data_IF_499580363697
#
_entry.id   IF_499580363697
#
_cell.length_a   1.000
_cell.length_b   1.000
_cell.length_c   1.000
_cell.angle_alpha   90.00
_cell.angle_beta   90.00
_cell.angle_gamma   90.00
#
_symmetry.space_group_name_H-M   'P 1'
#
loop_
_entity.id
_entity.type
_entity.pdbx_description
1 polymer ?
#
# COMPACT_ATOMS: atom_id res chain seq x y z
N UNK A 1 5.85 -9.28 5.33
CA UNK A 1 4.53 -9.21 5.15
C UNK A 1 4.53 -7.98 3.64
N UNK A 2 4.42 -8.11 2.58
CA UNK A 2 4.87 -6.81 1.78
C UNK A 2 3.29 -6.05 2.04
N UNK A 3 3.30 -4.91 2.26
CA UNK A 3 2.44 -3.94 2.57
C UNK A 3 2.56 -2.23 1.61
N UNK A 4 1.23 -2.16 0.45
CA UNK A 4 1.60 -1.23 -0.56
C UNK A 4 0.56 -0.26 -0.11
N UNK A 5 1.15 0.87 -0.67
CA UNK A 5 0.58 2.56 -0.81
C UNK A 5 0.46 3.22 -1.76
N UNK A 6 -0.48 3.82 -2.47
CA UNK A 6 -0.45 4.41 -3.47
C UNK A 6 -0.63 6.26 -2.90
N UNK A 7 0.24 7.23 -3.05
CA UNK A 7 0.40 8.68 -3.05
C UNK A 7 -0.14 9.19 -4.25
N UNK A 8 -1.13 10.08 -4.50
CA UNK A 8 -1.42 11.11 -6.09
C UNK A 8 -0.16 12.20 -5.59
N UNK A 9 0.16 12.37 -6.73
CA UNK A 9 0.85 13.58 -6.32
C UNK A 9 0.61 14.87 -7.42
N UNK A 10 0.21 15.87 -6.84
CA UNK A 10 -0.33 17.01 -7.19
C UNK A 10 0.28 18.11 -7.72
N UNK A 11 1.17 18.44 -6.86
CA UNK A 11 2.52 19.11 -6.83
C UNK A 11 3.40 18.98 -7.12
N UNK A 12 4.56 19.14 -5.96
CA UNK A 12 5.92 19.20 -6.10
C UNK A 12 6.36 17.54 -6.50
N UNK A 13 6.47 16.89 -7.66
CA UNK A 13 7.05 15.86 -8.10
C UNK A 13 8.42 15.61 -8.12
N UNK A 14 9.07 17.16 -8.32
CA UNK A 14 10.44 16.93 -7.48
C UNK A 14 11.34 16.94 -6.76
N UNK A 15 10.75 17.36 -5.79
CA UNK A 15 10.60 17.47 -3.98
C UNK A 15 10.71 15.88 -4.10
N UNK A 16 9.51 14.77 -4.41
CA UNK A 16 9.04 13.22 -4.36
C UNK A 16 10.47 12.47 -4.77
N UNK A 17 10.49 13.15 -5.97
CA UNK A 17 12.14 12.31 -6.53
C UNK A 17 13.35 12.58 -5.62
N UNK A 18 13.67 13.70 -5.38
CA UNK A 18 14.64 14.31 -4.29
C UNK A 18 14.62 13.73 -3.35
N UNK A 19 13.43 13.25 -2.47
CA UNK A 19 13.37 12.43 -1.26
C UNK A 19 13.63 10.64 -1.34
N UNK A 20 12.74 10.62 -2.68
CA UNK A 20 13.55 9.08 -2.75
C UNK A 20 14.43 8.52 -3.56
N UNK A 21 15.49 9.37 -4.31
CA UNK A 21 16.85 9.08 -4.56
C UNK A 21 17.99 9.88 -3.67
N UNK A 22 17.35 10.09 -2.19
CA UNK A 22 18.55 10.49 -1.41
C UNK A 22 19.32 9.49 -1.02
N UNK A 23 20.45 10.00 -1.13
CA UNK A 23 22.00 8.80 -1.44
C UNK A 23 22.19 8.20 0.30
N UNK A 24 21.75 8.87 0.76
CA UNK A 24 21.93 8.34 2.62
C UNK A 24 21.18 7.07 2.72
N UNK A 25 19.63 6.95 2.27
CA UNK A 25 18.57 6.26 1.97
C UNK A 25 18.54 5.29 1.20
N UNK A 26 19.05 5.26 0.27
CA UNK A 26 19.78 4.02 -0.81
C UNK A 26 20.75 3.11 -0.82
N UNK A 27 21.88 4.10 -0.06
CA UNK A 27 23.84 3.60 -0.16
C UNK A 27 23.64 2.15 0.59
N UNK A 28 23.64 0.96 -0.17
CA UNK A 28 23.88 -0.21 0.70
C UNK A 28 25.12 -0.11 1.53
N UNK A 29 26.21 0.92 1.64
CA UNK A 29 27.12 1.24 2.86
C UNK A 29 26.20 1.55 4.19
N UNK A 30 25.17 1.91 4.48
CA UNK A 30 24.44 2.27 5.21
C UNK A 30 23.31 0.98 5.76
N UNK A 31 23.57 -0.38 5.44
CA UNK A 31 22.92 -1.31 5.73
C UNK A 31 23.99 -2.24 6.62
N UNK A 32 23.94 -2.33 7.83
CA UNK A 32 24.42 -3.02 8.85
C UNK A 32 25.23 -4.33 8.43
N UNK A 33 24.74 -5.10 7.76
CA UNK A 33 25.05 -6.65 7.08
C UNK A 33 26.06 -6.34 6.11
N UNK A 34 26.82 -4.98 5.68
CA UNK A 34 27.53 -5.01 4.31
C UNK A 34 29.12 -4.74 4.64
N UNK A 35 29.18 -3.97 5.82
CA UNK A 35 30.85 -3.45 6.10
C UNK A 35 31.65 -4.24 5.54
N UNK A 36 31.24 -5.69 4.76
CA UNK A 36 33.04 -6.14 4.41
C UNK A 36 33.09 -6.12 3.14
N UNK A 37 32.52 -5.63 2.69
CA UNK A 37 32.95 -5.33 1.01
C UNK A 37 33.00 -3.69 0.46
N UNK A 38 33.62 -2.97 0.15
CA UNK A 38 33.59 -1.71 -0.36
C UNK A 38 33.97 -1.02 -1.81
N UNK A 39 33.62 -2.71 -2.78
CA UNK A 39 33.21 -2.82 -3.68
C UNK A 39 32.01 -2.38 -4.31
N UNK A 40 31.14 -2.89 -3.41
CA UNK A 40 29.60 -2.66 -3.49
C UNK A 40 29.12 -1.53 -3.39
N UNK A 41 29.66 -0.53 -4.05
CA UNK A 41 29.03 1.11 -3.78
C UNK A 41 27.28 0.60 -4.47
N UNK A 42 26.62 0.00 -4.80
CA UNK A 42 25.71 -0.40 -5.35
C UNK A 42 24.49 0.70 -4.78
N UNK A 43 24.03 2.25 -5.19
CA UNK A 43 22.84 2.67 -5.22
C UNK A 43 21.47 1.49 -5.69
N UNK A 44 20.39 1.11 -4.79
CA UNK A 44 19.45 0.33 -4.76
C UNK A 44 18.04 1.32 -5.80
N UNK A 45 18.42 1.95 -6.74
CA UNK A 45 18.12 3.06 -7.56
C UNK A 45 17.97 2.27 -9.01
N UNK A 46 16.57 2.18 -9.71
CA UNK A 46 16.44 1.51 -10.90
C UNK A 46 15.57 2.02 -11.49
N UNK A 47 15.86 2.95 -13.07
CA UNK A 47 15.06 3.76 -13.73
C UNK A 47 14.28 2.61 -15.04
N UNK A 48 12.68 2.95 -14.82
CA UNK A 48 12.35 2.15 -15.98
C UNK A 48 11.55 2.58 -16.85
N UNK A 49 11.92 2.64 -18.27
CA UNK A 49 11.49 3.86 -19.43
C UNK A 49 12.24 5.17 -19.33
N UNK A 50 13.26 5.52 -18.45
CA UNK A 50 13.58 6.98 -18.12
C UNK A 50 15.55 6.51 -17.14
N UNK A 51 16.13 7.02 -17.34
CA UNK A 51 17.31 6.90 -17.05
C UNK A 51 16.68 8.25 -15.44
N UNK A 52 17.66 7.47 -14.83
CA UNK A 52 17.42 8.09 -13.17
C UNK A 52 17.93 10.20 -13.37
N UNK A 53 18.98 9.95 -13.69
CA UNK A 53 19.32 11.56 -13.86
C UNK A 53 17.77 12.39 -14.57
N UNK A 54 17.49 11.87 -15.34
CA UNK A 54 16.40 12.63 -16.71
C UNK A 54 14.94 12.77 -15.84
N UNK A 55 14.54 11.29 -15.13
CA UNK A 55 13.70 10.86 -14.99
C UNK A 55 12.44 11.63 -14.87
N UNK A 56 12.64 13.26 -14.17
CA UNK A 56 11.80 14.44 -14.22
C UNK A 56 11.39 15.05 -15.21
N UNK A 57 12.58 15.38 -16.03
CA UNK A 57 12.67 15.61 -17.44
C UNK A 57 11.76 15.17 -18.21
N UNK A 58 12.14 13.59 -18.25
CA UNK A 58 11.73 12.59 -19.40
C UNK A 58 9.92 12.91 -19.01
N UNK A 59 9.15 12.67 -17.63
CA UNK A 59 8.45 12.76 -17.38
C UNK A 59 7.23 13.69 -17.65
N UNK A 60 8.04 15.08 -17.98
CA UNK A 60 7.25 16.16 -17.91
C UNK A 60 7.39 16.36 -19.67
N UNK A 61 8.21 15.70 -20.44
CA UNK A 61 8.24 15.93 -21.64
C UNK A 61 7.38 15.20 -22.43
N UNK A 62 6.92 13.75 -21.90
CA UNK A 62 5.88 12.98 -21.77
C UNK A 62 5.00 13.61 -21.84
N UNK A 63 4.30 14.75 -20.63
CA UNK A 63 3.08 15.61 -20.33
C UNK A 63 3.13 16.55 -21.29
N UNK A 64 3.97 17.37 -22.07
CA UNK A 64 3.89 17.90 -22.58
C UNK A 64 3.84 18.02 -23.91
N UNK A 65 4.06 16.98 -24.54
CA UNK A 65 3.40 16.10 -25.63
C UNK A 65 2.17 15.46 -25.96
N UNK A 66 2.03 15.06 -24.83
CA UNK A 66 0.23 14.82 -24.74
C UNK A 66 -0.31 16.13 -24.09
N UNK A 67 -0.21 17.12 -24.35
CA UNK A 67 -0.80 18.22 -23.40
C UNK A 67 -1.31 18.04 -22.37
N UNK A 68 -1.00 17.39 -21.55
CA UNK A 68 -1.47 17.05 -19.97
C UNK A 68 -0.55 17.83 -19.04
N UNK A 69 -0.61 19.08 -19.04
CA UNK A 69 0.45 19.10 -18.01
C UNK A 69 0.16 19.65 -16.57
N UNK A 70 -1.51 19.68 -16.40
CA UNK A 70 -2.24 19.89 -14.95
C UNK A 70 -2.86 18.82 -14.41
N UNK A 71 -3.27 18.86 -13.43
CA UNK A 71 -4.28 18.07 -12.59
C UNK A 71 -2.86 17.10 -11.55
N UNK A 72 -3.39 15.95 -11.97
CA UNK A 72 -2.17 14.67 -11.44
C UNK A 72 -0.80 14.58 -11.76
N UNK A 73 0.19 14.67 -11.38
CA UNK A 73 1.35 14.49 -11.98
C UNK A 73 1.89 13.62 -12.12
N UNK A 74 1.89 12.45 -11.18
CA UNK A 74 2.36 11.35 -10.88
C UNK A 74 1.52 10.59 -9.78
N UNK A 75 2.38 9.66 -9.44
CA UNK A 75 1.94 9.01 -8.46
C UNK A 75 3.52 8.09 -7.72
N UNK A 76 2.91 7.63 -6.40
CA UNK A 76 4.47 7.49 -5.51
C UNK A 76 3.73 6.22 -5.08
N UNK A 77 3.78 4.72 -5.18
CA UNK A 77 3.78 3.42 -4.55
C UNK A 77 5.24 3.66 -3.19
N UNK A 78 4.56 3.00 -2.23
CA UNK A 78 5.35 2.53 -1.20
C UNK A 78 5.24 0.88 -1.11
N UNK A 79 6.09 0.37 -1.47
CA UNK A 79 5.77 -1.15 -1.50
C UNK A 79 7.47 -1.36 -0.05
N UNK A 80 6.38 -2.17 1.11
CA UNK A 80 7.37 -2.43 1.98
C UNK A 80 7.19 -4.05 2.72
N UNK A 81 8.31 -4.56 3.26
CA UNK A 81 8.58 -5.79 3.34
C UNK A 81 8.56 -6.28 4.71
N UNK A 82 8.43 -7.36 5.62
CA UNK A 82 8.20 -7.35 7.04
C UNK A 82 9.60 -7.03 7.68
N UNK A 83 9.96 -6.93 8.83
CA UNK A 83 11.67 -6.93 8.73
C UNK A 83 12.01 -7.65 8.79
N UNK A 84 13.85 -8.16 8.17
CA UNK A 84 14.83 -8.96 8.41
C UNK A 84 13.75 -10.12 7.16
N UNK A 85 12.65 -10.20 6.44
CA UNK A 85 12.19 -10.93 5.38
C UNK A 85 13.24 -10.96 4.37
N UNK A 86 13.74 -10.20 4.03
CA UNK A 86 14.42 -9.73 2.74
C UNK A 86 16.09 -8.81 2.77
N UNK A 87 16.82 -9.68 1.96
CA UNK A 87 17.87 -8.75 1.78
C UNK A 87 17.69 -7.40 0.59
N UNK A 88 18.80 -6.07 1.12
CA UNK A 88 18.29 -5.04 0.49
C UNK A 88 17.87 -5.12 -1.50
N UNK A 89 19.00 -6.42 -1.49
CA UNK A 89 19.04 -6.52 -2.62
C UNK A 89 17.66 -7.15 -3.32
N UNK A 90 17.34 -8.48 -2.64
CA UNK A 90 16.21 -8.80 -2.98
C UNK A 90 15.00 -8.16 -2.74
N UNK A 91 15.04 -6.99 -1.83
CA UNK A 91 13.93 -6.23 -1.81
C UNK A 91 14.03 -5.23 -3.03
N UNK A 92 15.30 -4.80 -3.51
CA UNK A 92 15.35 -3.55 -4.72
C UNK A 92 14.63 -4.35 -5.98
N UNK A 93 15.47 -5.88 -6.17
CA UNK A 93 14.68 -6.46 -6.99
C UNK A 93 13.33 -6.71 -6.96
N UNK A 94 12.49 -7.34 -6.21
CA UNK A 94 11.44 -7.61 -6.23
C UNK A 94 10.54 -6.46 -6.09
N UNK A 95 10.55 -4.74 -6.03
CA UNK A 95 10.55 -3.92 -6.31
C UNK A 95 10.07 -3.50 -7.81
N UNK A 96 11.48 -3.83 -8.03
CA UNK A 96 11.18 -3.49 -9.57
C UNK A 96 10.66 -4.30 -10.64
N UNK A 97 10.57 -5.41 -10.35
CA UNK A 97 9.75 -6.38 -11.06
C UNK A 97 8.70 -6.18 -10.70
N UNK A 98 7.92 -5.94 -9.09
CA UNK A 98 6.43 -5.40 -9.33
C UNK A 98 6.31 -4.20 -10.39
N UNK A 99 7.24 -3.24 -10.08
CA UNK A 99 6.87 -1.69 -10.95
C UNK A 99 6.77 -2.32 -12.66
N UNK A 100 7.84 -2.88 -13.06
CA UNK A 100 7.76 -3.23 -14.15
C UNK A 100 6.38 -4.30 -14.95
N UNK A 101 6.21 -5.18 -13.82
CA UNK A 101 4.85 -6.02 -14.38
C UNK A 101 3.48 -5.14 -14.13
N UNK A 102 3.36 -3.92 -13.58
CA UNK A 102 2.19 -3.25 -13.01
C UNK A 102 2.46 -1.87 -14.13
N UNK A 103 3.64 -1.55 -14.36
CA UNK A 103 3.46 0.18 -15.00
C UNK A 103 4.68 -0.24 -16.63
N UNK A 104 5.08 -0.73 -16.57
CA UNK A 104 6.73 -0.70 -17.35
C UNK A 104 6.34 -0.40 -18.90
N UNK A 105 5.05 -0.93 -19.36
CA UNK A 105 4.72 -1.17 -20.76
C UNK A 105 4.48 0.23 -20.89
N UNK A 106 4.09 1.33 -20.22
CA UNK A 106 3.22 2.74 -20.79
C UNK A 106 4.12 4.06 -20.03
N UNK A 107 4.49 3.64 -18.75
CA UNK A 107 4.85 4.93 -17.85
C UNK A 107 6.14 4.44 -17.62
N UNK A 108 7.23 5.93 -17.54
CA UNK A 108 8.09 6.26 -16.78
C UNK A 108 8.28 5.96 -15.76
N UNK A 109 9.08 5.13 -14.58
CA UNK A 109 9.31 4.97 -13.68
C UNK A 109 10.78 4.93 -12.80
N UNK A 110 10.14 5.48 -11.26
CA UNK A 110 11.99 5.38 -10.75
C UNK A 110 11.86 4.36 -9.39
N UNK A 111 12.32 3.41 -9.20
CA UNK A 111 12.24 2.61 -8.10
C UNK A 111 13.33 2.60 -7.38
N UNK A 112 13.56 3.06 -6.25
CA UNK A 112 14.71 3.40 -4.85
C UNK A 112 14.20 2.79 -3.41
N UNK A 113 15.41 2.44 -3.38
CA UNK A 113 15.04 1.12 -2.60
C UNK A 113 15.62 1.37 -0.93
N UNK A 114 14.81 1.97 0.22
CA UNK A 114 15.47 2.42 1.04
C UNK A 114 15.94 1.78 2.34
N UNK A 115 17.05 1.77 2.81
CA UNK A 115 17.37 0.93 3.85
C UNK A 115 17.94 1.19 5.34
N UNK A 116 17.18 2.78 5.65
CA UNK A 116 17.41 3.67 6.58
C UNK A 116 16.56 3.22 7.72
N UNK A 117 15.75 1.86 7.54
CA UNK A 117 15.14 1.38 8.68
C UNK A 117 14.86 0.06 9.02
N UNK A 118 14.82 -1.16 9.97
CA UNK A 118 14.16 -2.02 10.23
C UNK A 118 13.78 -2.95 9.18
N UNK A 119 12.55 -2.24 8.56
CA UNK A 119 11.96 -2.68 7.74
C UNK A 119 12.19 -1.94 6.26
N UNK A 120 12.86 -2.89 5.61
CA UNK A 120 12.86 -2.96 3.71
C UNK A 120 11.49 -1.89 2.76
N UNK A 121 12.04 -0.98 2.06
CA UNK A 121 10.57 -0.50 1.64
C UNK A 121 11.00 0.31 0.30
N UNK A 122 10.42 -0.16 -0.82
CA UNK A 122 10.67 0.22 -2.20
C UNK A 122 10.16 1.61 -2.37
N UNK A 123 10.03 2.70 -3.09
CA UNK A 123 9.68 3.80 -3.23
C UNK A 123 9.34 3.64 -4.77
N UNK A 124 8.06 3.89 -5.23
CA UNK A 124 8.02 3.93 -6.74
C UNK A 124 7.51 4.83 -7.29
N UNK A 125 7.97 5.93 -7.29
CA UNK A 125 7.58 6.90 -8.60
C UNK A 125 7.33 6.90 -9.99
N UNK A 126 6.35 7.36 -10.32
CA UNK A 126 5.93 6.73 -12.01
C UNK A 126 4.69 8.19 -12.46
N UNK A 127 5.21 8.37 -13.47
CA UNK A 127 4.72 9.82 -14.42
C UNK A 127 3.07 9.44 -14.45
N UNK A 128 2.22 10.08 -14.41
CA UNK A 128 0.76 10.15 -14.30
C UNK A 128 0.29 9.96 -15.89
N UNK A 129 1.26 10.43 -17.36
CA UNK A 129 0.74 10.61 -18.27
C UNK A 129 1.61 8.89 -18.93
N UNK A 130 0.94 7.77 -19.59
CA UNK A 130 1.33 6.97 -20.65
C UNK A 130 1.99 7.71 -21.75
N UNK A 131 3.48 7.24 -22.08
CA UNK A 131 4.09 7.69 -22.94
C UNK A 131 3.66 7.16 -24.49
N UNK A 132 3.09 6.16 -24.54
CA UNK A 132 2.46 4.99 -25.37
C UNK A 132 1.21 5.88 -26.21
N UNK A 133 0.17 6.20 -25.36
CA UNK A 133 -1.08 6.53 -26.13
C UNK A 133 -1.64 7.53 -25.08
N UNK A 134 -1.16 8.64 -24.19
CA UNK A 134 -0.98 9.19 -23.44
C UNK A 134 -2.42 9.35 -22.67
N UNK A 135 -2.66 8.07 -22.19
CA UNK A 135 -3.64 8.20 -20.93
C UNK A 135 -3.38 8.39 -19.94
N UNK A 136 -4.02 8.96 -19.05
CA UNK A 136 -3.93 9.41 -17.50
C UNK A 136 -3.78 7.92 -16.80
N UNK A 137 -3.01 7.55 -15.92
CA UNK A 137 -2.87 6.63 -15.29
C UNK A 137 -4.65 6.37 -14.40
N UNK A 138 -5.38 5.71 -13.78
CA UNK A 138 -6.25 5.72 -13.30
C UNK A 138 -6.47 5.40 -12.20
N UNK A 139 -6.40 5.64 -11.06
CA UNK A 139 -6.10 5.54 -9.58
C UNK A 139 -7.75 5.32 -8.65
N UNK A 140 -8.22 4.07 -9.12
CA UNK A 140 -9.37 3.80 -9.27
C UNK A 140 -9.62 2.51 -8.23
N UNK A 141 -10.74 1.83 -7.84
CA UNK A 141 -10.89 0.89 -6.85
C UNK A 141 -10.01 -0.17 -7.75
N UNK A 142 -10.52 -0.50 -8.82
CA UNK A 142 -10.06 -1.71 -9.66
C UNK A 142 -8.66 -1.90 -9.92
N UNK A 143 -7.93 -0.32 -10.02
CA UNK A 143 -6.07 -0.56 -9.80
C UNK A 143 -5.78 -0.47 -8.83
N UNK A 144 -6.58 -0.22 -7.51
CA UNK A 144 -5.97 -0.24 -6.54
C UNK A 144 -6.08 -1.78 -5.86
N UNK A 145 -6.68 -2.04 -6.15
CA UNK A 145 -7.18 -3.66 -5.22
C UNK A 145 -6.83 -5.22 -6.45
N UNK A 146 -7.02 -4.84 -7.46
CA UNK A 146 -6.92 -6.00 -8.35
C UNK A 146 -5.77 -6.08 -9.54
N UNK A 147 -5.28 -4.39 -9.91
CA UNK A 147 -3.87 -4.56 -10.26
C UNK A 147 -2.77 -4.42 -9.91
N UNK A 148 -2.05 -3.32 -8.63
CA UNK A 148 -1.90 -3.00 -7.74
C UNK A 148 -1.24 -4.21 -7.10
N UNK A 149 -2.09 -4.45 -5.70
CA UNK A 149 -2.39 -5.14 -5.08
C UNK A 149 -2.09 -6.67 -5.46
N UNK A 150 -2.97 -7.15 -6.44
CA UNK A 150 -3.24 -8.42 -7.10
C UNK A 150 -1.63 -8.96 -7.52
N UNK A 151 -0.72 -7.57 -8.03
CA UNK A 151 0.25 -7.44 -8.67
C UNK A 151 1.48 -8.12 -8.10
N UNK A 152 1.45 -6.77 -6.73
CA UNK A 152 2.26 -7.32 -5.53
C UNK A 152 1.99 -8.42 -5.29
N UNK A 153 1.34 -9.07 -4.49
CA UNK A 153 1.03 -10.71 -4.05
C UNK A 153 1.45 -11.30 -4.88
N UNK A 154 1.13 -11.36 -6.24
CA UNK A 154 1.95 -12.40 -7.35
C UNK A 154 3.15 -12.67 -7.59
N UNK A 155 4.33 -11.21 -7.43
CA UNK A 155 5.57 -11.28 -7.11
C UNK A 155 5.85 -11.94 -5.70
N UNK A 156 5.31 -11.56 -4.95
CA UNK A 156 5.68 -11.87 -3.38
C UNK A 156 5.57 -13.40 -2.96
N UNK A 157 4.69 -14.05 -3.79
CA UNK A 157 4.34 -15.85 -4.14
C UNK A 157 5.71 -16.24 -4.75
N UNK A 158 5.81 -15.74 -5.96
CA UNK A 158 6.58 -16.11 -6.99
C UNK A 158 7.88 -16.38 -6.21
N UNK A 159 8.55 -15.60 -5.16
CA UNK A 159 9.78 -14.83 -4.60
C UNK A 159 9.52 -15.30 -3.40
N UNK A 160 8.80 -16.19 -2.86
CA UNK A 160 8.73 -16.86 -1.46
C UNK A 160 8.47 -16.16 -0.25
N UNK A 161 7.98 -14.79 -0.58
CA UNK A 161 7.71 -13.14 0.34
C UNK A 161 6.14 -13.66 1.40
N UNK A 162 6.05 -13.21 2.33
CA UNK A 162 4.85 -13.52 2.84
C UNK A 162 3.99 -12.42 1.86
N UNK A 163 2.79 -13.21 1.76
CA UNK A 163 1.72 -12.43 1.22
C UNK A 163 0.69 -11.86 2.53
N UNK A 164 -0.13 -11.18 2.68
CA UNK A 164 -1.34 -10.78 3.50
C UNK A 164 -2.00 -11.79 2.88
N UNK A 165 -2.73 -12.79 3.08
CA UNK A 165 -3.83 -13.53 3.21
C UNK A 165 -4.96 -12.86 3.88
N UNK A 166 -6.21 -12.55 3.26
CA UNK A 166 -7.51 -12.60 4.21
C UNK A 166 -7.94 -13.81 4.73
N UNK A 167 -7.51 -13.47 5.86
CA UNK A 167 -7.51 -15.09 7.03
C UNK A 167 -8.95 -15.16 6.44
N UNK A 168 -9.69 -16.40 6.63
CA UNK A 168 -10.99 -16.51 6.21
C UNK A 168 -11.63 -16.95 7.08
N UNK A 169 -12.03 -16.18 8.03
CA UNK A 169 -12.65 -16.08 9.45
C UNK A 169 -14.52 -16.97 8.82
N UNK A 170 -15.13 -17.94 9.65
CA UNK A 170 -16.28 -18.39 9.00
C UNK A 170 -17.47 -17.63 8.33
N UNK A 171 -18.33 -17.77 7.32
CA UNK A 171 -18.59 -17.07 5.88
C UNK A 171 -20.22 -16.86 6.43
N UNK A 172 -20.54 -15.75 6.72
CA UNK A 172 -21.96 -15.64 6.53
C UNK A 172 -22.67 -15.39 5.38
N UNK A 173 -23.47 -15.70 5.68
CA UNK A 173 -24.45 -16.05 3.94
C UNK A 173 -24.36 -14.87 3.39
N UNK A 174 -24.47 -13.76 4.04
CA UNK A 174 -24.26 -12.22 3.05
C UNK A 174 -22.94 -12.46 2.47
N UNK A 175 -22.04 -12.60 3.31
CA UNK A 175 -20.94 -12.26 2.30
C UNK A 175 -20.42 -13.31 1.63
N UNK A 176 -20.89 -14.65 1.36
CA UNK A 176 -20.96 -15.83 0.51
C UNK A 176 -21.33 -14.71 -0.96
N UNK A 177 -22.56 -13.90 -0.65
CA UNK A 177 -23.26 -13.75 -2.16
C UNK A 177 -22.59 -12.15 -2.26
N UNK A 178 -21.58 -11.59 -1.04
CA UNK A 178 -21.12 -10.30 -1.42
C UNK A 178 -19.44 -10.63 -2.59
N UNK A 179 -19.07 -11.76 -1.82
CA UNK A 179 -17.90 -12.43 -2.31
C UNK A 179 -18.14 -12.76 -4.06
N UNK A 180 -18.89 -13.08 -4.83
CA UNK A 180 -19.68 -12.91 -6.09
C UNK A 180 -19.46 -11.50 -6.76
N UNK A 181 -19.46 -10.26 -5.87
CA UNK A 181 -19.34 -8.74 -6.55
C UNK A 181 -18.23 -8.44 -6.14
N UNK A 182 -17.16 -8.87 -5.46
CA UNK A 182 -15.73 -8.78 -4.91
C UNK A 182 -15.64 -7.73 -3.94
N UNK A 183 -16.91 -7.29 -2.83
CA UNK A 183 -17.05 -6.62 -2.35
C UNK A 183 -16.38 -7.26 -1.03
N UNK A 184 -15.92 -8.64 -0.83
CA UNK A 184 -15.36 -8.85 0.42
C UNK A 184 -13.72 -9.13 0.31
N UNK A 185 -13.23 -9.09 -0.68
CA UNK A 185 -11.87 -9.33 -0.98
C UNK A 185 -11.66 -7.73 -0.61
N UNK A 186 -12.31 -6.67 -0.89
CA UNK A 186 -12.00 -5.13 -0.65
C UNK A 186 -12.25 -5.29 0.93
N UNK A 187 -12.92 -5.92 1.86
CA UNK A 187 -12.90 -5.58 3.57
C UNK A 187 -11.92 -6.39 4.02
N UNK A 188 -11.46 -7.43 3.18
CA UNK A 188 -10.11 -8.13 3.62
C UNK A 188 -8.92 -6.44 3.72
N UNK A 189 -8.91 -6.53 2.17
CA UNK A 189 -8.08 -5.22 2.49
C UNK A 189 -8.18 -3.96 3.39
N UNK A 190 -9.65 -3.21 3.30
CA UNK A 190 -9.56 -2.48 4.23
C UNK A 190 -9.05 -2.50 6.10
N UNK A 191 -9.48 -3.95 6.07
CA UNK A 191 -8.87 -4.39 7.80
C UNK A 191 -8.00 -4.53 7.53
N UNK A 192 -6.85 -4.82 7.01
CA UNK A 192 -5.30 -5.02 6.36
C UNK A 192 -4.43 -3.45 6.89
N UNK A 193 -5.03 -2.79 6.43
CA UNK A 193 -5.23 -1.31 5.97
C UNK A 193 -4.96 -0.57 7.58
N UNK A 194 -6.31 -0.73 8.18
CA UNK A 194 -6.59 -0.62 9.33
C UNK A 194 -5.22 -1.33 10.37
N UNK A 195 -4.85 -2.67 10.17
CA UNK A 195 -4.41 -2.79 10.87
C UNK A 195 -2.66 -2.29 10.98
N UNK A 196 -2.24 -2.49 9.62
CA UNK A 196 -1.39 -1.41 9.74
C UNK A 196 -1.74 -0.32 10.16
N UNK A 197 -2.13 0.57 10.18
CA UNK A 197 -2.81 2.00 10.77
C UNK A 197 -2.52 1.90 12.16
N UNK A 198 -3.08 0.83 12.82
CA UNK A 198 -3.31 0.30 14.22
C UNK A 198 -1.54 0.32 14.74
N UNK A 199 -0.72 -0.52 13.82
CA UNK A 199 0.76 -0.68 14.48
C UNK A 199 1.14 0.11 14.50
N UNK A 200 1.14 1.65 13.44
CA UNK A 200 1.97 3.10 13.56
C UNK A 200 1.61 3.96 14.51
N UNK A 201 0.23 4.06 15.16
CA UNK A 201 -0.26 4.77 16.25
C UNK A 201 -0.49 4.26 17.55
N UNK A 202 -0.80 5.76 17.53
CA UNK A 202 -1.17 5.62 19.51
C UNK A 202 -2.44 6.44 19.96
N UNK A 203 -2.97 6.17 18.83
CA UNK A 203 -4.63 6.80 19.37
C UNK A 203 -5.29 6.32 18.28
N UNK A 204 -6.88 6.58 18.63
CA UNK A 204 -7.51 6.24 17.72
C UNK A 204 -7.86 7.43 16.36
N UNK A 205 -7.44 8.65 17.09
CA UNK A 205 -7.17 9.85 15.89
C UNK A 205 -6.13 9.61 15.08
N UNK A 206 -5.04 8.95 15.53
CA UNK A 206 -3.80 8.89 14.46
C UNK A 206 -3.88 7.80 13.68
N UNK A 207 -4.93 6.65 14.10
CA UNK A 207 -5.16 5.77 12.98
C UNK A 207 -5.34 6.57 12.16
N UNK A 208 -7.01 7.10 12.21
CA UNK A 208 -7.77 7.79 11.01
C UNK A 208 -6.99 9.03 10.41
N UNK A 209 -6.17 9.97 10.82
CA UNK A 209 -5.19 9.91 10.25
C UNK A 209 -4.04 9.41 9.62
N UNK A 210 -3.58 8.48 9.78
CA UNK A 210 -2.74 7.46 8.92
C UNK A 210 -3.68 6.84 7.64
N UNK A 211 -4.96 6.27 7.85
CA UNK A 211 -5.85 5.62 7.10
C UNK A 211 -6.10 6.90 5.61
N UNK A 212 -6.21 8.47 6.35
CA UNK A 212 -6.76 9.38 5.30
C UNK A 212 -5.42 9.58 4.67
N UNK A 213 -4.09 9.90 5.13
CA UNK A 213 -2.88 9.60 4.67
C UNK A 213 -2.35 8.77 3.46
N UNK A 214 -3.50 7.48 3.88
CA UNK A 214 -3.29 6.63 2.54
C UNK A 214 -4.50 7.16 1.78
N UNK A 215 -5.03 7.88 1.61
CA UNK A 215 -6.45 8.35 0.27
C UNK A 215 -7.40 7.07 1.44
N UNK A 216 -7.79 6.82 2.16
CA UNK A 216 -9.52 6.94 2.26
C UNK A 216 -9.99 8.30 3.09
N UNK A 217 -11.70 8.37 2.35
CA UNK A 217 -12.18 9.18 2.91
C UNK A 217 -13.14 8.37 3.92
N UNK A 218 -12.96 9.32 4.76
CA UNK A 218 -13.81 8.88 6.60
C UNK A 218 -14.63 9.63 7.13
N UNK A 219 -15.42 9.49 7.53
CA UNK A 219 -16.68 9.97 8.27
C UNK A 219 -16.87 9.49 9.70
N UNK A 220 -16.76 10.55 10.57
CA UNK A 220 -16.11 10.18 12.22
C UNK A 220 -16.26 11.70 12.50
N UNK A 221 -17.41 11.90 13.57
CA UNK A 221 -16.73 12.43 14.21
C UNK A 221 -18.86 12.54 15.33
N UNK A 222 -18.58 13.87 16.09
CA UNK A 222 -20.02 13.42 17.40
C UNK A 222 -21.68 13.96 16.64
N UNK A 223 -21.66 13.90 15.09
CA UNK A 223 -22.70 13.88 14.36
C UNK A 223 -22.81 12.95 13.39
N UNK A 224 -22.16 11.95 13.48
CA UNK A 224 -21.72 10.89 12.79
C UNK A 224 -22.10 9.36 13.96
N UNK A 225 -23.22 8.83 13.48
CA UNK A 225 -23.76 7.46 14.15
C UNK A 225 -22.77 6.44 14.18
N UNK A 226 -22.28 6.07 12.55
CA UNK A 226 -21.52 5.06 12.24
C UNK A 226 -20.15 5.49 12.05
N UNK A 227 -18.83 5.62 12.36
CA UNK A 227 -17.47 5.94 11.80
C UNK A 227 -17.43 4.76 10.84
N UNK A 228 -17.25 5.29 9.42
CA UNK A 228 -17.24 4.92 7.78
C UNK A 228 -15.85 5.11 7.20
N UNK A 229 -15.18 4.09 6.78
CA UNK A 229 -14.10 3.81 5.54
C UNK A 229 -14.51 3.74 4.14
N UNK A 230 -13.70 4.58 3.73
CA UNK A 230 -14.12 4.33 2.21
C UNK A 230 -12.84 4.42 1.70
N UNK A 231 -12.36 3.25 0.92
CA UNK A 231 -11.34 3.20 0.38
C UNK A 231 -10.16 4.35 -0.82
N UNK A 232 -9.34 4.02 -0.93
CA UNK A 232 -8.96 5.28 -2.69
C UNK A 232 -9.79 4.61 -3.49
N UNK A 233 -10.13 5.16 -4.71
CA UNK A 233 -10.56 4.64 -5.70
C UNK A 233 -11.95 4.77 -6.05
N UNK A 234 -12.54 4.81 -4.55
CA UNK A 234 -14.21 5.15 -3.89
C UNK A 234 -14.55 3.72 -4.26
N UNK A 235 -16.02 3.39 -4.48
CA UNK A 235 -16.72 2.14 -4.75
C UNK A 235 -17.55 1.81 -2.94
N UNK A 236 -16.75 0.80 -2.68
CA UNK A 236 -17.79 0.15 -1.21
C UNK A 236 -17.65 1.22 -0.14
N UNK A 237 -18.07 1.69 0.80
CA UNK A 237 -18.10 2.08 2.15
C UNK A 237 -18.62 1.47 3.11
N UNK A 238 -17.45 1.45 3.86
CA UNK A 238 -17.47 0.10 5.13
C UNK A 238 -18.02 0.95 6.54
N UNK A 239 -18.84 0.29 7.25
CA UNK A 239 -18.99 1.06 8.73
C UNK A 239 -18.33 0.02 9.65
N UNK A 240 -16.92 0.74 10.44
CA UNK A 240 -16.23 -0.51 11.22
C UNK A 240 -17.11 -1.39 11.95
N UNK A 241 -18.29 -0.94 12.91
CA UNK A 241 -18.69 -2.13 12.90
C UNK A 241 -19.78 -3.50 12.48
N UNK A 242 -19.34 -2.97 10.81
CA UNK A 242 -20.11 -3.89 10.24
C UNK A 242 -18.59 -4.93 9.35
N UNK A 243 -17.69 -4.84 9.92
CA UNK A 243 -16.34 -5.60 10.21
C UNK A 243 -15.88 -6.41 10.68
N UNK A 244 -16.56 -6.42 11.36
CA UNK A 244 -16.52 -7.73 12.44
C UNK A 244 -15.66 -7.66 13.83
N UNK A 245 -15.14 -8.93 14.36
CA UNK A 245 -14.82 -8.47 16.06
C UNK A 245 -12.90 -8.26 15.69
N UNK A 246 -12.97 -6.92 16.46
CA UNK A 246 -11.52 -6.61 16.34
C UNK A 246 -11.68 -5.12 15.29
N UNK A 247 -12.28 -4.54 15.22
CA UNK A 247 -12.80 -3.86 14.08
C UNK A 247 -13.92 -2.54 14.43
N UNK A 248 -14.07 -2.74 15.56
CA UNK A 248 -15.14 -1.49 16.08
C UNK A 248 -14.44 -0.27 16.44
N UNK A 249 -15.05 1.05 16.68
CA UNK A 249 -13.75 1.69 17.47
C UNK A 249 -14.02 1.89 18.66
N UNK A 250 -14.89 0.79 19.76
CA UNK A 250 -14.21 0.44 20.16
C UNK A 250 -12.95 -0.65 20.69
N UNK A 251 -13.26 -2.32 20.15
CA UNK A 251 -11.64 -2.88 19.64
C UNK A 251 -10.37 -2.18 19.08
N UNK A 252 -10.62 -0.89 18.07
CA UNK A 252 -9.42 -0.29 17.76
C UNK A 252 -8.40 0.26 18.73
N UNK A 253 -8.86 0.89 19.80
CA UNK A 253 -8.87 1.91 20.79
C UNK A 253 -8.89 0.60 22.09
N UNK A 254 -8.88 -0.37 22.34
CA UNK A 254 -8.60 -1.82 23.16
C UNK A 254 -7.26 -1.90 22.35
N UNK A 255 -7.39 -2.54 21.19
CA UNK A 255 -6.06 -3.07 20.72
C UNK A 255 -5.24 -2.09 21.03
N UNK A 256 -4.92 -0.57 20.50
CA UNK A 256 -3.99 0.53 20.68
C UNK A 256 -3.59 0.52 22.13
N UNK A 257 -4.84 -0.20 23.45
CA UNK A 257 -4.70 0.11 24.76
C UNK A 257 -3.38 -0.96 24.93
N UNK A 258 -3.14 -2.27 24.20
CA UNK A 258 -2.84 -3.29 24.66
C UNK A 258 -1.51 -3.04 24.26
N UNK A 259 -1.14 -2.86 22.92
CA UNK A 259 0.06 -2.03 22.45
C UNK A 259 0.93 -1.50 22.77
N UNK A 260 0.16 0.00 23.63
CA UNK A 260 0.95 0.46 24.46
C UNK A 260 1.25 0.00 26.26
N UNK A 261 0.87 -1.31 26.72
CA UNK A 261 0.98 -1.94 27.61
C UNK A 261 2.17 -2.79 27.26
N UNK A 262 2.71 -3.10 25.86
CA UNK A 262 3.38 -4.29 25.44
C UNK A 262 2.17 -5.49 25.64
N UNK A 263 1.11 -5.67 25.80
CA UNK A 263 0.43 -6.68 25.82
C UNK A 263 0.19 -7.05 24.42
N UNK A 264 0.10 -8.58 24.11
CA UNK A 264 -0.36 -9.23 22.56
C UNK A 264 -2.08 -9.14 22.45
N UNK A 265 -2.65 -8.17 21.79
CA UNK A 265 -4.44 -8.44 21.42
C UNK A 265 -4.81 -9.79 21.18
N UNK A 266 -5.08 -11.11 21.23
CA UNK A 266 -5.70 -11.84 21.12
C UNK A 266 -7.28 -11.46 20.09
N UNK A 267 -7.46 -11.78 19.12
CA UNK A 267 -8.77 -11.24 18.23
C UNK A 267 -9.33 -12.42 18.97
N UNK A 268 -10.67 -12.18 19.47
CA UNK A 268 -11.84 -12.97 20.17
C UNK A 268 -12.12 -13.81 18.60
N UNK A 269 -12.15 -15.14 19.12
CA UNK A 269 -12.80 -16.24 18.10
C UNK A 269 -14.35 -15.96 17.90
N UNK A 270 -14.60 -16.40 16.24
CA UNK A 270 -15.89 -15.58 16.15
C UNK A 270 -16.56 -16.48 15.98
N UNK A 271 -17.89 -16.51 17.05
CA UNK A 271 -18.92 -17.64 17.15
C UNK A 271 -19.42 -18.05 15.72
N UNK A 272 -19.66 -19.62 15.99
CA UNK A 272 -19.59 -20.04 14.72
C UNK A 272 -20.85 -19.62 13.54
N UNK A 273 -21.66 -19.72 12.46
CA UNK A 273 -22.35 -18.72 12.26
C UNK A 273 -23.65 -19.71 12.13
N UNK A 274 -24.86 -18.84 13.25
CA UNK A 274 -26.15 -19.48 13.64
C UNK A 274 -26.53 -19.79 12.19
N UNK A 275 -26.64 -21.47 12.11
CA UNK A 275 -27.31 -21.88 11.10
C UNK A 275 -29.02 -21.31 11.50
N UNK A 276 -29.54 -20.70 10.08
CA UNK A 276 -30.66 -20.08 9.77
C UNK A 276 -31.70 -21.51 10.21
N UNK A 277 -32.63 -21.28 10.95
CA UNK A 277 -33.30 -22.82 10.55
C UNK A 277 -34.39 -22.25 9.81
N UNK A 278 -34.20 -23.72 8.66
CA UNK A 278 -34.83 -23.27 7.62
C UNK A 278 -36.43 -23.24 8.35
N UNK A 279 -37.64 -22.57 8.15
CA UNK A 279 -39.10 -22.94 8.09
C UNK A 279 -39.41 -23.61 7.40
N UNK A 280 -40.00 -24.82 7.88
CA UNK A 280 -40.50 -26.38 6.99
C UNK A 280 -41.82 -25.28 6.62
#
# INVERSE_FOLDING_TARGET
MAYDKIITLRGRMDHCLDYVLNVEKTGLANALAYVENPAKTHRLITGINCEVDTALSDMRATKKRWDKNGGVLGYHIIHSYAPGEVTPDEAHAAGVEFAQRLLGDKYEVVVATHVDREHLHCHIVFNSVSFVDGKKYRSDFQSYFGDLRGTSNEVSRERGLSVIEPEGHGKHYTEWTAEKQGRKIVMGYVRQDIDAAIAESFTFDTVLAALRRQGYTIKYGSNVKHTTVQPPGGGYVFRLDSMGVGYTEADIRERLAAARNGEVYELPEQPPPMLSRRNT
#
